data_IF_666293477632
#
_entry.id   IF_666293477632
#
_cell.length_a   1.000
_cell.length_b   1.000
_cell.length_c   1.000
_cell.angle_alpha   90.00
_cell.angle_beta   90.00
_cell.angle_gamma   90.00
#
_symmetry.space_group_name_H-M   'P 1'
#
loop_
_entity.id
_entity.type
_entity.pdbx_description
1 polymer ?
#
# COMPACT_ATOMS: atom_id res chain seq x y z
N UNK A 1 17.04 -13.43 -4.84
CA UNK A 1 16.29 -13.15 -3.26
C UNK A 1 15.56 -12.15 -4.29
N UNK A 2 14.20 -11.84 -4.29
CA UNK A 2 13.08 -10.82 -5.20
C UNK A 2 13.49 -9.49 -3.72
N UNK A 3 13.33 -7.80 -4.03
CA UNK A 3 13.46 -7.14 -3.21
C UNK A 3 11.73 -6.65 -3.58
N UNK A 4 10.91 -6.53 -2.47
CA UNK A 4 9.78 -6.51 -2.36
C UNK A 4 9.70 -5.22 -1.50
N UNK A 5 8.21 -4.46 -1.55
CA UNK A 5 7.55 -3.59 -0.77
C UNK A 5 6.56 -4.81 0.33
N UNK A 6 6.06 -4.76 1.72
CA UNK A 6 5.54 -5.52 2.37
C UNK A 6 4.21 -4.46 2.80
N UNK A 7 3.09 -5.51 3.19
CA UNK A 7 1.97 -4.31 3.36
C UNK A 7 1.46 -5.31 4.55
N UNK A 8 1.12 -4.55 5.86
CA UNK A 8 0.61 -5.39 6.90
C UNK A 8 -0.34 -4.46 7.77
N UNK A 9 -1.45 -5.03 8.43
CA UNK A 9 -2.78 -4.54 9.12
C UNK A 9 -1.97 -4.72 10.67
N UNK A 10 -2.30 -3.78 11.29
CA UNK A 10 -1.87 -3.47 13.17
C UNK A 10 -3.20 -2.59 13.67
N UNK A 11 -3.37 -3.01 15.08
CA UNK A 11 -4.03 -2.28 16.28
C UNK A 11 -2.77 -1.28 16.92
N UNK A 12 -1.89 -1.54 16.61
CA UNK A 12 -0.91 -0.30 16.87
C UNK A 12 0.40 0.01 16.43
N UNK A 13 0.03 1.51 15.95
CA UNK A 13 1.51 1.57 15.38
C UNK A 13 2.75 0.76 15.79
N UNK A 14 4.15 0.69 15.38
CA UNK A 14 5.36 0.20 16.21
C UNK A 14 5.97 1.62 16.70
N UNK A 15 7.03 1.34 17.70
CA UNK A 15 7.36 2.11 18.48
C UNK A 15 9.14 1.16 18.22
N UNK A 16 10.28 2.15 19.15
CA UNK A 16 11.57 1.85 19.16
C UNK A 16 11.48 0.64 20.23
N UNK A 17 10.68 0.61 21.24
CA UNK A 17 10.21 -0.29 22.14
C UNK A 17 10.00 -1.31 21.73
N UNK A 18 8.49 -1.56 21.11
CA UNK A 18 7.58 -2.50 21.16
C UNK A 18 7.08 -2.49 19.62
N UNK A 19 6.79 -3.92 19.04
CA UNK A 19 5.61 -4.50 17.83
C UNK A 19 4.37 -4.20 18.25
N UNK A 20 3.79 -4.65 17.23
CA UNK A 20 2.07 -4.69 17.59
C UNK A 20 2.09 -5.93 17.96
N UNK A 21 1.13 -6.49 18.74
CA UNK A 21 1.02 -7.37 19.72
C UNK A 21 0.39 -8.70 17.98
N UNK A 22 -0.62 -8.28 16.77
CA UNK A 22 -0.94 -8.89 15.85
C UNK A 22 -0.76 -7.79 14.87
N UNK A 23 0.06 -8.82 14.08
CA UNK A 23 0.72 -8.27 12.72
C UNK A 23 0.02 -9.52 11.68
N UNK A 24 -1.03 -8.67 10.31
CA UNK A 24 -1.73 -9.27 9.61
C UNK A 24 -0.96 -8.90 8.65
N UNK A 25 -0.78 -10.10 7.43
CA UNK A 25 -0.22 -9.67 5.97
C UNK A 25 -1.32 -9.17 5.40
N UNK A 26 -1.20 -7.85 4.29
CA UNK A 26 -2.41 -7.09 3.88
C UNK A 26 -1.35 -7.76 2.37
N UNK A 27 -0.56 -7.25 2.05
CA UNK A 27 -0.02 -7.58 0.22
C UNK A 27 1.20 -7.26 0.23
N UNK A 28 2.30 -8.02 -0.91
CA UNK A 28 3.37 -8.08 -1.13
C UNK A 28 3.42 -7.69 -2.63
N UNK A 29 4.46 -6.44 -2.59
CA UNK A 29 5.23 -6.89 -4.01
C UNK A 29 6.53 -6.71 -4.63
N UNK A 30 6.82 -6.99 -5.71
CA UNK A 30 8.05 -7.25 -6.50
C UNK A 30 8.80 -6.22 -7.07
N UNK A 31 10.26 -5.67 -6.97
CA UNK A 31 10.52 -4.43 -7.32
C UNK A 31 10.06 -3.34 -6.96
N UNK A 32 8.50 -3.01 -6.47
CA UNK A 32 8.61 -1.57 -6.59
C UNK A 32 7.38 -1.23 -5.36
N UNK A 33 7.33 -0.12 -4.84
CA UNK A 33 5.90 0.14 -3.83
C UNK A 33 4.39 0.58 -4.82
N UNK A 34 3.41 -0.21 -5.27
CA UNK A 34 2.69 0.21 -6.56
C UNK A 34 1.90 1.04 -5.65
N UNK A 35 1.26 1.95 -6.76
CA UNK A 35 -0.01 2.77 -6.71
C UNK A 35 -0.96 2.18 -5.20
N UNK A 36 -1.61 0.82 -5.26
CA UNK A 36 -1.81 0.30 -4.46
C UNK A 36 -1.77 0.62 -2.58
N UNK A 37 -0.08 0.35 -2.78
CA UNK A 37 0.62 0.36 -1.32
C UNK A 37 0.23 1.69 -1.10
N UNK A 38 0.93 2.91 -2.13
CA UNK A 38 1.01 4.20 -1.51
C UNK A 38 -0.61 4.72 -1.26
N UNK A 39 -2.04 3.90 -1.67
CA UNK A 39 -3.20 4.77 -1.59
C UNK A 39 -3.69 4.01 -0.17
N UNK A 40 -3.35 2.90 -0.06
CA UNK A 40 -3.32 2.24 1.64
C UNK A 40 -2.68 2.97 2.43
N UNK A 41 -1.32 3.63 2.26
CA UNK A 41 -0.99 4.25 3.27
C UNK A 41 -0.68 6.19 3.12
N UNK A 42 -1.95 6.53 2.23
CA UNK A 42 -2.15 7.61 2.37
C UNK A 42 -3.00 8.98 3.27
N UNK A 43 -3.45 8.21 4.00
CA UNK A 43 -4.26 8.68 4.90
C UNK A 43 -4.02 8.61 6.98
N UNK A 44 -3.31 9.98 7.09
CA UNK A 44 -2.52 9.59 8.28
C UNK A 44 -1.25 9.53 8.01
N UNK A 45 -0.66 9.49 7.23
CA UNK A 45 1.03 9.21 6.41
C UNK A 45 1.64 9.44 7.81
N UNK A 46 2.48 8.72 8.10
CA UNK A 46 3.53 8.94 9.30
C UNK A 46 4.56 8.00 9.07
N UNK A 47 5.73 8.58 9.21
CA UNK A 47 7.23 7.56 9.08
C UNK A 47 7.22 6.89 10.84
N UNK A 48 7.59 5.78 10.77
CA UNK A 48 7.00 4.55 11.94
C UNK A 48 8.63 3.94 11.99
N UNK A 49 9.16 3.15 13.33
CA UNK A 49 9.78 2.07 13.67
C UNK A 49 9.51 1.27 12.43
N UNK A 50 11.07 0.83 11.31
CA UNK A 50 10.36 -0.94 10.58
C UNK A 50 10.48 -1.94 11.75
N UNK A 51 9.49 -2.55 11.26
CA UNK A 51 9.29 -4.33 12.42
C UNK A 51 10.14 -5.03 11.62
N UNK A 52 11.14 -4.70 10.66
CA UNK A 52 11.75 -5.83 10.05
C UNK A 52 13.23 -5.13 9.55
N UNK A 53 12.96 -4.26 9.35
CA UNK A 53 14.46 -3.11 8.95
C UNK A 53 14.91 -2.39 10.21
N UNK A 54 16.32 -1.82 10.51
CA UNK A 54 17.43 -1.03 10.67
C UNK A 54 18.16 -0.45 9.90
N UNK A 55 17.52 0.77 9.93
CA UNK A 55 17.11 1.92 10.55
C UNK A 55 15.38 2.19 11.04
N UNK A 56 14.67 2.84 11.24
CA UNK A 56 13.50 2.89 10.99
C UNK A 56 12.95 3.39 9.79
N UNK A 57 12.45 2.61 9.27
CA UNK A 57 12.01 2.97 7.84
C UNK A 57 10.53 2.69 7.40
N UNK A 58 9.50 2.66 8.58
CA UNK A 58 8.42 2.25 7.80
C UNK A 58 7.50 3.03 8.01
N UNK A 59 6.32 2.97 7.09
CA UNK A 59 5.50 3.80 7.09
C UNK A 59 3.71 3.36 7.59
N UNK A 60 3.45 4.19 8.72
CA UNK A 60 1.93 3.72 8.86
C UNK A 60 0.74 4.60 8.67
N UNK A 61 -0.30 4.42 8.56
CA UNK A 61 -1.63 4.93 8.28
C UNK A 61 -2.98 4.59 8.05
N UNK A 62 -3.89 5.34 8.49
CA UNK A 62 -4.99 4.84 8.68
C UNK A 62 -5.72 3.64 8.00
N UNK A 63 -6.46 2.36 8.70
CA UNK A 63 -6.86 1.31 7.83
C UNK A 63 -7.76 1.68 6.70
N UNK A 64 -8.77 2.24 7.77
CA UNK A 64 -10.29 2.47 7.12
C UNK A 64 -10.35 3.92 5.96
N UNK A 65 -9.52 4.64 6.22
CA UNK A 65 -9.54 5.73 5.00
C UNK A 65 -8.47 5.38 3.71
N UNK A 66 -7.66 4.79 3.76
CA UNK A 66 -6.81 4.05 3.11
C UNK A 66 -7.21 2.76 2.27
N UNK A 67 -7.74 2.13 2.68
CA UNK A 67 -8.51 1.16 2.31
C UNK A 67 -10.33 1.85 1.56
N UNK A 68 -10.47 2.73 1.79
CA UNK A 68 -12.09 3.31 1.65
C UNK A 68 -11.18 4.04 0.04
N UNK A 69 -10.17 4.49 0.07
CA UNK A 69 -9.52 5.23 -1.12
C UNK A 69 -9.08 4.66 -2.40
N UNK A 70 -8.56 3.19 -1.72
CA UNK A 70 -8.04 2.31 -2.74
C UNK A 70 -9.31 1.72 -3.67
N UNK A 71 -10.54 1.15 -2.77
CA UNK A 71 -11.86 0.73 -3.21
C UNK A 71 -12.92 2.09 -3.92
N UNK A 72 -12.51 2.94 -3.69
CA UNK A 72 -13.15 3.97 -4.77
C UNK A 72 -12.43 3.90 -5.96
N UNK A 73 -11.22 4.11 -5.67
CA UNK A 73 -10.21 4.18 -7.11
C UNK A 73 -10.27 3.17 -7.93
N UNK A 74 -10.59 2.02 -7.83
CA UNK A 74 -10.76 0.39 -8.31
C UNK A 74 -12.51 0.51 -8.38
N UNK A 75 -13.44 1.10 -8.16
CA UNK A 75 -13.99 1.31 -8.62
C UNK A 75 -14.26 2.27 -10.07
N UNK A 76 -13.59 3.24 -9.37
CA UNK A 76 -13.68 4.32 -10.87
C UNK A 76 -12.97 3.74 -12.52
N UNK A 77 -11.98 2.99 -12.12
CA UNK A 77 -10.99 2.49 -12.67
C UNK A 77 -11.93 1.31 -13.85
N UNK A 78 -12.96 0.33 -12.80
CA UNK A 78 -13.55 -0.57 -13.50
C UNK A 78 -14.60 0.14 -14.45
N UNK A 79 -15.36 1.73 -14.54
CA UNK A 79 -16.43 2.16 -15.18
C UNK A 79 -15.91 2.10 -16.89
N UNK A 80 -14.48 1.36 -16.79
CA UNK A 80 -13.61 1.43 -18.10
C UNK A 80 -13.29 0.09 -18.80
N UNK A 81 -13.25 -0.96 -17.65
CA UNK A 81 -12.62 -2.48 -17.80
C UNK A 81 -14.00 -3.05 -17.64
N UNK A 82 -14.85 -3.25 -17.86
CA UNK A 82 -16.39 -3.74 -17.60
C UNK A 82 -16.24 -5.59 -17.81
N UNK A 83 -15.63 -5.58 -18.99
CA UNK A 83 -15.70 -6.58 -20.28
C UNK A 83 -14.19 -7.34 -19.23
N UNK A 84 -13.34 -6.67 -18.95
CA UNK A 84 -11.71 -7.38 -18.27
C UNK A 84 -12.30 -8.44 -16.93
N UNK A 85 -12.70 -9.37 -17.18
CA UNK A 85 -12.87 -10.48 -16.22
C UNK A 85 -11.40 -10.84 -14.76
N UNK A 86 -9.97 -9.93 -15.70
CA UNK A 86 -9.14 -10.16 -14.32
C UNK A 86 -9.06 -9.30 -13.80
N UNK A 87 -9.35 -8.07 -14.02
CA UNK A 87 -9.54 -6.91 -13.22
C UNK A 87 -10.56 -7.34 -12.12
N UNK A 88 -12.00 -7.60 -12.53
CA UNK A 88 -13.06 -7.83 -11.69
C UNK A 88 -12.50 -8.95 -10.59
N UNK A 89 -11.61 -10.09 -10.74
CA UNK A 89 -11.39 -11.02 -10.04
C UNK A 89 -10.51 -10.37 -9.20
N UNK A 90 -9.60 -9.33 -9.53
CA UNK A 90 -8.49 -8.60 -8.59
C UNK A 90 -9.06 -7.58 -7.68
N UNK A 91 -10.07 -7.21 -8.01
CA UNK A 91 -10.94 -6.15 -7.23
C UNK A 91 -11.93 -7.20 -5.97
N UNK A 92 -12.47 -8.20 -6.40
CA UNK A 92 -13.18 -8.98 -5.81
C UNK A 92 -12.06 -9.54 -4.69
N UNK A 93 -11.09 -9.81 -5.11
CA UNK A 93 -10.02 -10.56 -3.81
C UNK A 93 -9.47 -9.88 -3.11
N UNK A 94 -8.97 -8.42 -3.32
CA UNK A 94 -8.46 -7.08 -2.92
C UNK A 94 -9.56 -6.62 -1.84
N UNK A 95 -11.41 -6.58 -2.46
CA UNK A 95 -11.79 -6.51 -1.06
C UNK A 95 -12.46 -7.46 -0.21
N UNK A 96 -12.31 -8.40 -0.13
CA UNK A 96 -12.45 -9.69 0.40
C UNK A 96 -11.46 -9.51 1.25
N UNK A 97 -10.00 -9.23 0.97
CA UNK A 97 -8.52 -9.87 1.85
C UNK A 97 -9.07 -8.38 2.86
N UNK A 98 -8.97 -7.12 2.15
CA UNK A 98 -8.87 -6.12 3.08
C UNK A 98 -10.47 -6.37 4.31
N UNK A 99 -11.53 -6.73 4.16
CA UNK A 99 -12.37 -7.22 5.17
C UNK A 99 -11.88 -8.11 5.95
N UNK A 100 -11.13 -8.93 5.55
CA UNK A 100 -10.99 -9.89 6.52
C UNK A 100 -9.41 -9.59 7.47
N UNK A 101 -8.95 -8.57 7.03
CA UNK A 101 -7.33 -8.72 7.66
C UNK A 101 -7.67 -6.86 8.23
N UNK A 102 -8.82 -6.14 8.42
CA UNK A 102 -8.63 -5.13 9.28
C UNK A 102 -8.08 -4.66 10.76
N UNK A 103 -7.62 -3.87 10.46
CA UNK A 103 -7.32 -2.86 11.87
C UNK A 103 -7.66 -1.65 12.18
N UNK A 104 -6.99 -1.26 12.93
CA UNK A 104 -6.16 0.06 12.92
C UNK A 104 -5.58 1.03 12.19
N UNK A 105 -4.66 -0.07 11.41
CA UNK A 105 -3.57 0.77 11.12
C UNK A 105 -3.14 -0.17 9.75
N UNK A 106 -2.68 0.46 8.53
CA UNK A 106 -1.59 0.23 7.42
C UNK A 106 -0.36 0.65 7.97
N UNK A 107 0.63 -0.61 7.89
CA UNK A 107 1.91 -0.19 7.93
C UNK A 107 2.59 -1.00 6.87
N UNK A 108 3.51 0.33 5.71
CA UNK A 108 4.01 -0.28 4.78
C UNK A 108 5.55 -0.31 5.12
N UNK A 109 6.23 -1.14 4.78
CA UNK A 109 7.78 -1.86 4.45
C UNK A 109 8.68 -1.65 3.51
N UNK A 110 9.02 -0.95 3.03
CA UNK A 110 9.68 -0.47 1.77
C UNK A 110 11.37 -0.63 1.80
N UNK A 111 12.08 -1.60 2.53
CA UNK A 111 13.89 -2.02 3.10
C UNK A 111 13.75 -2.10 1.90
N UNK A 112 13.80 -2.89 1.38
CA UNK A 112 14.49 -3.80 0.13
C UNK A 112 14.53 -2.90 -1.15
N UNK A 113 13.37 -2.38 -1.43
CA UNK A 113 13.29 -1.48 -2.08
C UNK A 113 14.22 0.06 -2.24
N UNK A 114 13.95 0.98 -1.06
CA UNK A 114 14.74 1.93 -1.14
C UNK A 114 16.34 1.49 -1.13
N UNK A 115 16.36 0.57 -0.15
CA UNK A 115 17.68 0.59 -0.50
C UNK A 115 18.53 -0.31 -1.51
N UNK A 116 17.85 -0.50 -2.62
CA UNK A 116 18.46 -0.50 -4.15
C UNK A 116 18.73 0.75 -4.46
N UNK A 117 17.29 2.00 -4.69
CA UNK A 117 17.77 2.97 -4.99
C UNK A 117 18.51 4.30 -4.57
N UNK A 118 18.74 3.97 -3.14
CA UNK A 118 19.12 5.19 -2.41
C UNK A 118 20.47 4.68 -1.86
N UNK A 119 21.66 5.74 -1.51
CA UNK A 119 22.60 5.18 -0.43
C UNK A 119 22.54 5.71 1.42
N UNK A 120 20.61 6.48 0.63
CA UNK A 120 20.00 6.72 2.59
C UNK A 120 18.48 6.52 2.31
N UNK A 121 18.17 5.30 2.72
CA UNK A 121 17.23 4.43 2.54
C UNK A 121 16.41 5.12 3.58
N UNK A 122 16.65 5.86 4.51
CA UNK A 122 15.46 7.25 5.33
C UNK A 122 15.11 8.08 4.84
N UNK A 123 16.50 8.49 3.83
CA UNK A 123 15.56 9.82 2.95
C UNK A 123 14.98 9.77 2.06
N UNK A 124 14.88 8.42 1.72
CA UNK A 124 14.05 7.90 0.34
C UNK A 124 12.25 7.73 1.00
N UNK A 125 12.62 6.99 2.45
CA UNK A 125 11.59 6.53 2.94
C UNK A 125 10.71 8.42 3.32
N UNK A 126 11.05 9.09 3.66
CA UNK A 126 10.71 10.29 3.84
C UNK A 126 10.31 11.41 3.21
N UNK A 127 11.17 11.40 1.68
CA UNK A 127 10.20 11.37 0.35
C UNK A 127 9.22 10.99 -0.12
N UNK A 128 9.29 9.32 0.26
CA UNK A 128 8.14 8.67 -0.31
C UNK A 128 6.88 9.23 0.70
N UNK A 129 6.62 9.29 1.88
CA UNK A 129 6.38 9.89 2.40
C UNK A 129 5.40 11.38 2.33
N UNK A 130 6.36 11.97 1.86
CA UNK A 130 6.28 13.42 1.93
C UNK A 130 5.49 13.99 0.66
N UNK A 131 6.04 13.17 -0.28
CA UNK A 131 5.81 14.12 -1.82
C UNK A 131 4.87 12.69 -2.51
N UNK A 132 5.59 11.28 -2.76
CA UNK A 132 5.12 10.06 -3.55
C UNK A 132 3.68 10.21 -3.08
N UNK A 133 3.71 9.35 -1.62
CA UNK A 133 2.37 9.49 -1.52
C UNK A 133 1.40 10.50 -1.44
N UNK A 134 1.40 11.85 -1.01
CA UNK A 134 0.76 12.67 -0.92
C UNK A 134 -0.09 13.01 -2.83
N UNK A 135 1.25 12.97 -3.59
CA UNK A 135 0.64 13.52 -5.14
C UNK A 135 -0.21 12.10 -5.30
N UNK A 136 -0.11 10.63 -5.39
CA UNK A 136 -0.77 9.27 -5.33
C UNK A 136 -2.27 9.54 -4.45
N UNK A 137 -1.90 10.57 -3.72
CA UNK A 137 -3.67 10.35 -3.09
C UNK A 137 -4.32 11.58 -3.71
N UNK A 138 -3.78 12.12 -4.17
CA UNK A 138 -4.41 13.82 -4.34
C UNK A 138 -4.94 13.47 -6.23
N UNK A 139 -4.42 12.93 -7.18
CA UNK A 139 -4.36 11.96 -8.45
C UNK A 139 -5.18 11.22 -8.45
N UNK A 140 -5.63 10.29 -7.14
CA UNK A 140 -7.06 9.25 -7.07
C UNK A 140 -8.29 9.82 -6.89
N UNK A 141 -8.25 11.00 -5.59
CA UNK A 141 -9.23 11.93 -5.42
C UNK A 141 -9.60 12.38 -6.40
N UNK A 142 -9.26 13.14 -6.92
CA UNK A 142 -9.45 13.92 -8.37
C UNK A 142 -9.84 13.40 -9.55
N UNK A 143 -9.23 11.99 -10.00
CA UNK A 143 -9.53 10.73 -10.36
C UNK A 143 -11.58 10.45 -10.32
N UNK A 144 -11.53 9.63 -8.56
CA UNK A 144 -12.56 9.33 -8.09
C UNK A 144 -13.45 10.65 -8.18
N UNK A 145 -12.83 12.05 -8.10
CA UNK A 145 -14.28 13.01 -8.51
C UNK A 145 -14.56 13.69 -9.67
N UNK A 146 -14.09 12.73 -10.58
CA UNK A 146 -13.86 13.09 -12.27
C UNK A 146 -13.36 14.34 -12.65
N UNK A 147 -12.19 14.52 -12.07
CA UNK A 147 -11.34 15.68 -12.30
C UNK A 147 -10.03 15.45 -12.73
N UNK A 148 -9.75 13.81 -13.38
CA UNK A 148 -8.58 13.42 -13.84
C UNK A 148 -8.55 12.24 -14.65
N UNK A 149 -9.39 12.44 -15.67
CA UNK A 149 -9.78 11.56 -16.97
C UNK A 149 -8.16 11.11 -17.54
N UNK A 150 -7.70 12.03 -17.93
CA UNK A 150 -5.94 11.23 -18.44
C UNK A 150 -5.43 10.47 -17.43
N UNK A 151 -5.31 11.22 -16.43
CA UNK A 151 -4.36 10.02 -15.44
C UNK A 151 -5.04 8.78 -14.53
N UNK A 152 -6.66 9.36 -14.48
CA UNK A 152 -7.27 7.66 -14.73
C UNK A 152 -7.34 6.85 -15.83
N UNK A 153 -7.25 7.10 -17.32
CA UNK A 153 -7.34 6.41 -18.73
C UNK A 153 -5.89 6.11 -18.33
N UNK A 154 -4.68 6.44 -17.80
CA UNK A 154 -3.35 5.51 -18.11
C UNK A 154 -3.66 4.73 -17.16
N UNK A 155 -3.74 4.60 -15.63
CA UNK A 155 -4.14 3.49 -14.55
C UNK A 155 -5.07 2.33 -15.16
N UNK A 156 -6.24 2.89 -16.00
CA UNK A 156 -6.61 1.82 -16.21
C UNK A 156 -5.49 0.06 -17.40
N UNK A 157 -4.82 1.65 -18.55
CA UNK A 157 -4.32 0.92 -19.40
C UNK A 157 -3.07 -0.01 -18.64
N UNK A 158 -2.38 0.30 -17.44
CA UNK A 158 -1.68 -0.90 -16.78
C UNK A 158 -2.19 -1.14 -15.42
N UNK A 159 -3.24 -1.08 -15.34
CA UNK A 159 -3.75 -1.82 -14.25
C UNK A 159 -3.28 -2.52 -13.64
N UNK A 160 -3.03 -3.63 -13.83
CA UNK A 160 -1.78 -4.92 -13.20
C UNK A 160 -0.67 -4.24 -12.17
N UNK A 161 -0.24 -3.18 -12.96
CA UNK A 161 1.55 -2.93 -11.88
C UNK A 161 1.26 -1.83 -11.12
N UNK A 162 -0.43 -1.64 -11.00
CA UNK A 162 -1.16 -0.45 -10.07
C UNK A 162 -1.27 -1.33 -8.76
N UNK A 163 -2.19 -2.75 -9.40
CA UNK A 163 -3.36 -3.43 -8.21
C UNK A 163 -3.01 -5.25 -8.07
N UNK A 164 -2.33 -5.41 -9.02
CA UNK A 164 -1.99 -6.69 -9.16
C UNK A 164 -0.98 -7.18 -8.45
N UNK A 165 -0.66 -7.21 -7.21
CA UNK A 165 -0.25 -7.48 -5.78
C UNK A 165 -0.28 -8.82 -5.46
N UNK A 166 0.27 -9.57 -4.29
CA UNK A 166 0.30 -10.69 -3.83
C UNK A 166 -0.18 -10.22 -2.51
N UNK A 167 -2.10 -10.38 -2.49
CA UNK A 167 -2.19 -10.66 -1.66
C UNK A 167 -2.71 -11.81 -0.56
N UNK A 168 -1.87 -11.63 0.22
CA UNK A 168 -1.55 -13.22 1.47
C UNK A 168 -2.23 -13.26 3.03
N UNK A 169 -2.70 -13.99 3.45
CA UNK A 169 -2.23 -14.13 4.58
C UNK A 169 -1.32 -14.54 5.76
N UNK A 170 -0.85 -15.09 4.36
CA UNK A 170 1.26 -15.42 5.40
C UNK A 170 1.73 -14.59 5.34
N UNK A 171 2.16 -14.13 6.76
CA UNK A 171 3.54 -13.66 7.13
C UNK A 171 4.61 -14.18 6.34
N UNK A 172 5.09 -13.21 5.22
CA UNK A 172 6.40 -13.56 4.89
C UNK A 172 7.60 -13.43 5.70
N UNK A 173 7.56 -12.77 6.49
CA UNK A 173 8.37 -12.64 8.02
C UNK A 173 8.04 -12.70 9.11
N UNK A 174 8.79 -13.84 10.54
CA UNK A 174 8.09 -13.84 11.47
C UNK A 174 8.22 -12.78 12.82
N UNK A 175 7.36 -11.94 12.95
CA UNK A 175 7.32 -11.56 13.90
C UNK A 175 7.25 -12.17 15.02
N UNK A 176 7.97 -11.75 16.60
CA UNK A 176 7.98 -12.28 17.47
C UNK A 176 6.81 -12.07 18.35
N UNK A 177 6.32 -12.59 18.96
CA UNK A 177 4.86 -13.36 20.03
C UNK A 177 5.35 -12.04 21.17
#
# INVERSE_FOLDING_TARGET
>A
MANRSYLYSADSMPSEADLPPRIRCISQHNWDVPLAHKLMVGHGTTVVPSMIWNPPIGIAAHYAEGAALLLGLLRAVGEGLEDDADFAECVARTTAHLEQQQAKYFILETGEIVSMTSDDPAASVRSLAAEDIPDAVAEAEAAIAGQNDAWLASVRADWQSHFASFYSKALYFSFPE
#
